data_IF_740398765505
#
_entry.id   IF_740398765505
#
_cell.length_a   1.000
_cell.length_b   1.000
_cell.length_c   1.000
_cell.angle_alpha   90.00
_cell.angle_beta   90.00
_cell.angle_gamma   90.00
#
_symmetry.space_group_name_H-M   'P 1'
#
loop_
_entity.id
_entity.type
_entity.pdbx_description
1 polymer ?
#
# COMPACT_ATOMS: atom_id res chain seq x y z
N UNK A 1 21.23 14.48 32.57
CA UNK A 1 21.43 13.47 31.33
C UNK A 1 20.07 13.03 31.17
N UNK A 2 19.10 13.01 30.14
CA UNK A 2 17.96 12.28 30.14
C UNK A 2 18.37 10.92 29.32
N UNK A 3 18.62 9.74 30.22
CA UNK A 3 18.37 8.64 29.62
C UNK A 3 17.74 8.07 27.62
N UNK A 4 18.47 8.23 26.74
CA UNK A 4 17.71 7.35 25.59
C UNK A 4 16.98 5.95 25.47
N UNK A 5 15.68 6.32 25.51
CA UNK A 5 15.29 4.63 25.49
C UNK A 5 15.74 3.58 24.53
N UNK A 6 16.06 2.35 25.28
CA UNK A 6 16.71 1.65 24.58
C UNK A 6 15.84 1.03 23.93
N UNK A 7 17.09 0.90 22.28
CA UNK A 7 15.92 -0.15 21.13
C UNK A 7 15.34 -1.16 21.19
N UNK A 8 15.40 -2.05 22.31
CA UNK A 8 14.87 -3.05 22.61
C UNK A 8 13.01 -2.86 22.24
N UNK A 9 12.43 -2.10 22.68
CA UNK A 9 11.13 -2.16 22.75
C UNK A 9 10.54 -2.42 21.35
N UNK A 10 11.12 -1.73 20.50
CA UNK A 10 10.57 -1.51 19.01
C UNK A 10 10.72 -3.09 18.15
N UNK A 11 11.79 -3.84 18.67
CA UNK A 11 11.43 -5.27 18.09
C UNK A 11 10.69 -6.29 18.47
N UNK A 12 10.59 -6.06 19.33
CA UNK A 12 9.48 -7.09 20.14
C UNK A 12 7.76 -6.75 19.85
N UNK A 13 7.72 -5.20 19.63
CA UNK A 13 6.30 -4.87 18.89
C UNK A 13 6.36 -5.39 17.65
N UNK A 14 7.13 -5.12 16.91
CA UNK A 14 7.23 -5.97 15.52
C UNK A 14 7.00 -7.08 14.96
N UNK A 15 7.70 -8.08 16.01
CA UNK A 15 7.69 -9.16 15.70
C UNK A 15 6.12 -9.87 16.73
N UNK A 16 5.61 -9.40 17.69
CA UNK A 16 4.20 -9.79 18.17
C UNK A 16 3.11 -8.78 17.17
N UNK A 17 3.36 -8.26 16.21
CA UNK A 17 2.56 -7.35 15.57
C UNK A 17 2.56 -8.27 14.30
N UNK A 18 3.45 -8.87 13.94
CA UNK A 18 3.86 -9.91 12.46
C UNK A 18 3.29 -11.12 12.81
N UNK A 19 3.38 -11.36 14.51
CA UNK A 19 3.05 -12.92 14.96
C UNK A 19 1.24 -12.81 15.30
N UNK A 20 0.98 -11.93 14.92
CA UNK A 20 -0.57 -11.71 15.15
C UNK A 20 -1.03 -11.65 13.34
N UNK A 21 -0.53 -10.80 12.74
CA UNK A 21 -0.72 -10.18 11.46
C UNK A 21 -0.84 -11.56 10.40
N UNK A 22 0.20 -11.96 10.32
CA UNK A 22 0.69 -13.63 9.29
C UNK A 22 -0.55 -14.34 9.72
N UNK A 23 -0.63 -15.00 10.69
CA UNK A 23 -2.20 -15.88 11.23
C UNK A 23 -3.58 -15.61 10.69
N UNK A 24 -3.56 -14.19 10.94
CA UNK A 24 -4.98 -13.77 10.23
C UNK A 24 -4.80 -13.81 8.79
N UNK A 25 -4.10 -13.38 8.12
CA UNK A 25 -3.99 -13.18 6.38
C UNK A 25 -3.66 -14.25 6.21
N UNK A 26 -3.11 -15.76 6.48
CA UNK A 26 -3.40 -16.86 6.22
C UNK A 26 -4.67 -17.21 6.26
N UNK A 27 -5.29 -17.30 7.63
CA UNK A 27 -6.42 -18.04 7.46
C UNK A 27 -7.48 -17.18 6.60
N UNK A 28 -7.51 -15.95 6.40
CA UNK A 28 -8.20 -15.33 5.71
C UNK A 28 -8.04 -15.55 4.16
N UNK A 29 -7.10 -16.06 3.54
CA UNK A 29 -7.21 -16.60 2.26
C UNK A 29 -7.02 -18.30 2.02
N UNK A 30 -6.56 -18.69 3.02
CA UNK A 30 -6.73 -20.71 2.79
C UNK A 30 -8.32 -21.13 3.28
N UNK A 31 -8.97 -20.57 4.35
CA UNK A 31 -10.23 -21.21 5.05
C UNK A 31 -10.99 -19.67 5.73
N UNK A 32 -10.64 -18.60 5.57
CA UNK A 32 -11.53 -17.64 5.79
C UNK A 32 -12.64 -17.60 5.57
N UNK A 33 -13.63 -16.51 5.28
CA UNK A 33 -14.84 -16.67 4.76
C UNK A 33 -14.14 -15.22 3.29
N UNK A 34 -14.80 -15.51 2.18
CA UNK A 34 -14.60 -15.01 1.22
C UNK A 34 -14.60 -13.28 1.23
N UNK A 35 -15.08 -12.75 2.27
CA UNK A 35 -15.21 -11.28 2.49
C UNK A 35 -14.04 -10.55 3.38
N UNK A 36 -12.96 -11.58 3.69
CA UNK A 36 -12.78 -11.32 4.74
C UNK A 36 -11.22 -10.70 4.29
N UNK A 37 -10.47 -11.11 3.46
CA UNK A 37 -9.83 -10.97 3.10
C UNK A 37 -9.52 -9.79 1.85
N UNK A 38 -11.13 -9.50 1.40
CA UNK A 38 -10.74 -7.98 0.38
C UNK A 38 -10.94 -6.88 1.49
N UNK A 39 -11.61 -7.12 2.36
CA UNK A 39 -11.60 -6.26 3.99
C UNK A 39 -10.17 -5.86 4.23
N UNK A 40 -9.50 -7.27 4.73
CA UNK A 40 -7.99 -6.59 5.08
C UNK A 40 -7.51 -5.62 4.08
N UNK A 41 -7.38 -6.39 2.92
CA UNK A 41 -6.26 -5.27 1.96
C UNK A 41 -6.68 -4.44 1.82
N UNK A 42 -8.18 -4.35 1.52
CA UNK A 42 -8.54 -2.78 1.49
C UNK A 42 -8.00 -1.50 2.56
N UNK A 43 -8.36 -2.20 3.84
CA UNK A 43 -7.13 -1.40 5.27
C UNK A 43 -6.12 -1.27 5.36
N UNK A 44 -5.25 -2.54 4.66
CA UNK A 44 -4.08 -2.32 4.43
C UNK A 44 -3.45 -1.15 3.47
N UNK A 45 -4.14 -0.93 2.10
CA UNK A 45 -4.02 -0.34 1.40
C UNK A 45 -4.62 1.45 1.59
N UNK A 46 -5.25 1.22 2.12
CA UNK A 46 -6.16 2.46 2.45
C UNK A 46 -4.79 3.37 3.95
N UNK A 47 -4.10 2.12 5.03
CA UNK A 47 -3.28 2.66 5.79
C UNK A 47 -1.73 3.13 4.84
N UNK A 48 -1.38 2.07 4.19
CA UNK A 48 -0.33 2.43 3.35
C UNK A 48 -0.75 3.35 2.75
N UNK A 49 -1.48 4.20 2.03
CA UNK A 49 -1.61 5.36 1.10
C UNK A 49 -1.60 6.56 2.02
N UNK A 50 -2.62 6.40 3.29
CA UNK A 50 -2.10 7.50 4.06
C UNK A 50 -0.65 7.81 5.00
N UNK A 51 0.46 6.82 4.76
CA UNK A 51 1.77 6.73 4.94
C UNK A 51 2.71 7.45 4.02
N UNK A 52 2.10 7.17 3.00
CA UNK A 52 2.89 7.09 1.69
C UNK A 52 2.34 8.99 1.63
N UNK A 53 0.94 9.28 1.41
CA UNK A 53 0.87 10.45 1.39
C UNK A 53 1.26 11.72 2.73
N UNK A 54 1.03 11.24 3.52
CA UNK A 54 1.65 11.69 4.71
C UNK A 54 3.23 12.63 4.62
N UNK A 55 4.44 11.43 3.56
CA UNK A 55 5.37 11.44 3.61
C UNK A 55 5.45 12.08 2.72
N UNK A 56 4.68 12.22 1.29
CA UNK A 56 4.69 12.82 0.22
C UNK A 56 4.26 14.18 0.26
N UNK A 57 3.33 14.68 0.84
CA UNK A 57 2.02 15.91 1.02
C UNK A 57 2.12 16.57 2.09
N UNK A 58 3.86 16.33 3.33
CA UNK A 58 3.97 16.93 4.44
C UNK A 58 3.09 18.23 4.73
N UNK A 59 2.02 18.26 5.22
CA UNK A 59 1.29 20.14 5.73
C UNK A 59 0.65 20.29 4.86
N UNK A 60 0.15 19.44 3.81
CA UNK A 60 -1.13 19.53 2.89
C UNK A 60 -2.48 18.02 3.58
N UNK A 61 -3.13 18.56 4.44
CA UNK A 61 -3.94 17.43 4.76
C UNK A 61 -4.92 17.17 3.90
N UNK A 62 -5.36 18.00 3.07
CA UNK A 62 -6.22 18.45 1.57
C UNK A 62 -5.66 17.24 0.48
N UNK A 63 -4.12 17.70 0.39
CA UNK A 63 -4.02 16.50 -0.36
C UNK A 63 -3.88 15.03 -0.32
N UNK A 64 -3.33 14.87 1.28
CA UNK A 64 -3.23 13.74 1.78
C UNK A 64 -4.63 12.98 1.65
N UNK A 65 -6.08 13.69 2.17
CA UNK A 65 -6.82 13.28 2.62
C UNK A 65 -7.82 12.23 0.94
N UNK A 66 -7.10 13.69 -0.26
CA UNK A 66 -7.37 13.17 -1.63
C UNK A 66 -6.73 12.27 -1.70
N UNK A 67 -5.30 11.66 -2.04
CA UNK A 67 -4.65 11.28 -2.65
C UNK A 67 -4.87 9.28 -1.79
N UNK A 68 -5.66 9.32 -0.69
CA UNK A 68 -6.07 8.06 0.44
C UNK A 68 -7.50 8.08 -0.65
N UNK A 69 -8.28 8.91 -0.89
CA UNK A 69 -9.61 8.58 -1.27
C UNK A 69 -9.49 8.29 -3.14
N UNK A 70 -8.54 8.76 -3.89
CA UNK A 70 -7.83 8.54 -5.07
C UNK A 70 -7.67 6.99 -5.19
N UNK A 71 -6.95 6.44 -3.98
CA UNK A 71 -6.05 5.00 -4.29
C UNK A 71 -7.49 4.38 -4.03
N UNK A 72 -8.22 4.36 -3.43
CA UNK A 72 -9.56 3.41 -2.71
C UNK A 72 -10.49 3.84 -4.13
N UNK A 73 -10.47 4.70 -4.87
CA UNK A 73 -11.30 4.75 -6.14
C UNK A 73 -11.05 4.22 -7.49
N UNK A 74 -9.42 3.90 -7.20
CA UNK A 74 -8.83 2.99 -7.78
C UNK A 74 -9.03 1.90 -7.82
N UNK A 75 -9.19 1.18 -6.37
CA UNK A 75 -8.59 0.16 -6.04
C UNK A 75 -10.14 -0.79 -6.13
N UNK A 76 -11.35 0.15 -6.20
CA UNK A 76 -12.68 -0.43 -6.32
C UNK A 76 -12.94 -1.27 -7.33
N UNK A 77 -12.81 -0.58 -8.41
CA UNK A 77 -12.55 -1.37 -9.41
C UNK A 77 -11.47 -2.39 -10.82
N UNK A 78 -10.37 -2.03 -9.72
CA UNK A 78 -9.14 -3.01 -10.25
C UNK A 78 -9.40 -4.27 -9.50
N UNK A 79 -9.74 -4.28 -8.59
CA UNK A 79 -10.49 -5.53 -7.63
C UNK A 79 -11.59 -6.34 -8.08
N UNK A 80 -12.38 -5.42 -8.68
CA UNK A 80 -13.48 -5.99 -9.23
C UNK A 80 -14.78 -5.57 -8.13
N UNK A 81 -14.56 -5.24 -6.88
CA UNK A 81 -15.38 -4.77 -6.18
C UNK A 81 -16.95 -3.86 -6.70
N UNK A 82 -16.31 -3.05 -7.50
CA UNK A 82 -16.97 -1.90 -8.14
C UNK A 82 -16.96 -2.68 -9.96
N UNK A 83 -18.04 -2.35 -10.79
CA UNK A 83 -18.39 -3.28 -12.07
C UNK A 83 -16.68 -2.26 -12.92
N UNK A 84 -15.97 -2.58 -13.91
CA UNK A 84 -14.78 -2.39 -14.53
C UNK A 84 -15.14 -1.12 -15.47
N UNK A 85 -16.49 -1.21 -15.58
CA UNK A 85 -16.96 0.08 -16.72
C UNK A 85 -16.54 1.31 -16.13
N UNK A 86 -16.60 1.75 -14.30
CA UNK A 86 -15.93 2.09 -13.63
C UNK A 86 -14.53 2.81 -13.27
N UNK A 87 -13.48 1.89 -14.04
CA UNK A 87 -12.11 2.21 -14.11
C UNK A 87 -11.58 3.43 -14.77
N UNK A 88 -12.69 3.68 -15.53
CA UNK A 88 -11.89 4.90 -16.79
C UNK A 88 -12.62 6.02 -16.02
N UNK A 89 -13.84 6.53 -15.47
CA UNK A 89 -14.10 7.65 -14.63
C UNK A 89 -13.46 7.35 -13.61
N UNK A 90 -12.84 6.74 -12.73
CA UNK A 90 -12.08 6.64 -11.68
C UNK A 90 -10.54 7.44 -11.90
N UNK A 91 -10.48 6.88 -12.59
CA UNK A 91 -8.54 7.36 -13.22
C UNK A 91 -9.17 8.64 -13.52
N UNK A 92 -10.38 9.07 -14.34
CA UNK A 92 -9.95 10.84 -14.68
C UNK A 92 -10.65 11.38 -13.68
N UNK A 93 -11.18 11.23 -12.50
CA UNK A 93 -11.34 11.59 -11.17
C UNK A 93 -10.06 11.95 -10.17
N UNK A 94 -9.78 10.54 -10.41
CA UNK A 94 -8.60 10.93 -9.73
C UNK A 94 -7.46 11.49 -9.67
N UNK A 95 -6.97 11.72 -11.55
CA UNK A 95 -6.35 12.47 -11.89
C UNK A 95 -6.21 14.42 -12.00
N UNK A 96 -7.73 14.34 -12.14
CA UNK A 96 -7.92 15.60 -12.56
C UNK A 96 -8.11 16.50 -10.90
N UNK A 97 -8.56 15.51 -9.86
CA UNK A 97 -8.68 15.52 -8.71
C UNK A 97 -7.49 16.10 -7.94
N UNK A 98 -6.03 15.20 -8.20
CA UNK A 98 -4.75 15.18 -7.47
C UNK A 98 -4.02 16.32 -8.42
N UNK A 99 -4.56 17.16 -9.61
CA UNK A 99 -4.29 18.25 -10.18
C UNK A 99 -4.58 19.43 -9.53
N UNK A 100 -5.85 19.39 -9.56
CA UNK A 100 -6.71 20.34 -8.54
C UNK A 100 -6.22 20.27 -7.16
N UNK A 101 -6.02 19.56 -6.44
CA UNK A 101 -5.46 19.76 -5.02
C UNK A 101 -4.14 20.43 -5.14
N UNK A 102 -3.19 20.20 -6.07
CA UNK A 102 -1.98 20.98 -6.28
C UNK A 102 -2.06 22.52 -6.45
N UNK A 103 -3.34 23.31 -6.76
CA UNK A 103 -3.57 24.26 -7.89
C UNK A 103 -4.13 25.21 -5.73
N UNK A 104 -4.64 24.49 -5.04
CA UNK A 104 -5.66 25.20 -4.36
C UNK A 104 -4.61 25.80 -3.34
N UNK A 105 -3.47 25.66 -2.49
CA UNK A 105 -2.36 26.13 -2.24
C UNK A 105 -0.74 25.99 -2.59
N UNK A 106 -0.58 27.39 -3.16
CA UNK A 106 0.71 27.35 -4.34
C UNK A 106 1.67 27.23 -2.92
N UNK A 107 2.37 26.67 -2.54
CA UNK A 107 3.63 26.12 -2.30
C UNK A 107 4.86 26.96 -3.36
N UNK A 108 5.78 26.88 -2.95
CA UNK A 108 7.50 27.04 -4.30
C UNK A 108 7.08 26.33 -5.44
N UNK A 109 7.00 26.35 -6.53
CA UNK A 109 6.81 25.51 -7.71
C UNK A 109 7.59 24.27 -7.79
N UNK A 110 8.77 24.65 -7.16
CA UNK A 110 9.14 22.87 -7.29
C UNK A 110 8.95 22.02 -6.66
N UNK A 111 8.19 22.23 -5.74
CA UNK A 111 7.73 21.15 -4.82
C UNK A 111 5.97 20.43 -4.95
N UNK A 112 5.53 21.67 -6.15
CA UNK A 112 4.30 21.43 -6.90
C UNK A 112 4.10 20.45 -7.56
N UNK A 113 5.49 20.47 -8.58
CA UNK A 113 5.61 19.00 -9.67
C UNK A 113 5.92 17.69 -8.92
N UNK A 114 6.41 17.56 -8.55
CA UNK A 114 6.62 16.54 -7.16
C UNK A 114 5.33 15.98 -6.20
N UNK A 115 4.86 17.09 -5.80
CA UNK A 115 3.16 16.14 -5.06
C UNK A 115 2.57 16.24 -6.25
N UNK A 116 2.50 16.67 -7.24
CA UNK A 116 1.16 16.73 -8.42
C UNK A 116 1.42 15.08 -9.32
N UNK A 117 2.96 14.84 -9.35
CA UNK A 117 3.13 13.25 -9.53
C UNK A 117 3.16 12.39 -8.78
N UNK A 118 3.26 12.74 -7.15
CA UNK A 118 2.85 11.72 -6.67
C UNK A 118 1.34 11.13 -6.02
N UNK A 119 0.16 11.97 -6.24
CA UNK A 119 -1.07 12.36 -6.46
C UNK A 119 -1.81 12.12 -7.08
N UNK A 120 -1.15 11.50 -8.32
CA UNK A 120 -1.50 10.94 -9.31
C UNK A 120 -0.25 9.29 -9.85
N UNK A 121 0.21 9.59 -9.65
CA UNK A 121 1.23 7.61 -9.56
C UNK A 121 0.87 6.70 -8.52
N UNK A 122 0.59 7.49 -7.22
CA UNK A 122 0.41 7.06 -5.64
C UNK A 122 -0.78 6.32 -5.59
N UNK A 123 -2.08 6.45 -6.02
CA UNK A 123 -3.10 6.20 -6.52
C UNK A 123 -3.20 5.53 -7.21
N UNK A 124 -2.47 5.17 -8.51
CA UNK A 124 -2.12 3.72 -9.19
C UNK A 124 -1.53 2.80 -8.86
N UNK A 125 -0.05 3.45 -7.85
CA UNK A 125 1.02 2.34 -7.50
C UNK A 125 0.06 1.26 -6.59
N UNK A 126 -0.37 2.12 -5.52
CA UNK A 126 -1.21 1.01 -4.72
C UNK A 126 -2.34 0.44 -5.01
N UNK A 127 -3.70 1.73 -5.35
CA UNK A 127 -4.98 1.33 -5.67
C UNK A 127 -4.82 -0.06 -7.05
N UNK A 128 -4.32 0.31 -7.95
CA UNK A 128 -3.95 -1.07 -8.47
C UNK A 128 -3.41 -2.04 -8.19
N UNK A 129 -1.92 -2.18 -7.60
CA UNK A 129 -1.56 -3.31 -7.47
C UNK A 129 -2.13 -4.19 -6.25
N UNK A 130 -3.23 -3.46 -5.26
CA UNK A 130 -3.87 -4.10 -3.86
C UNK A 130 -5.16 -4.53 -5.09
N UNK A 131 -5.88 -3.33 -5.69
CA UNK A 131 -6.43 -4.37 -6.77
C UNK A 131 -5.90 -5.67 -7.10
N UNK A 132 -5.46 -5.58 -7.78
CA UNK A 132 -4.99 -7.08 -8.44
C UNK A 132 -4.96 -8.17 -7.87
N UNK A 133 -4.57 -7.99 -6.41
CA UNK A 133 -4.62 -8.94 -5.37
C UNK A 133 -5.32 -9.22 -5.03
N UNK A 134 -6.83 -8.72 -4.71
CA UNK A 134 -7.91 -8.89 -4.43
C UNK A 134 -8.48 -9.25 -5.47
N UNK A 135 -8.38 -9.17 -6.51
CA UNK A 135 -9.10 -9.77 -7.58
C UNK A 135 -8.24 -11.30 -8.06
N UNK A 136 -7.06 -11.59 -7.73
CA UNK A 136 -6.61 -12.79 -8.03
C UNK A 136 -6.77 -13.77 -6.75
N UNK A 137 -7.24 -13.35 -5.63
CA UNK A 137 -8.18 -14.05 -4.54
C UNK A 137 -8.95 -14.75 -5.26
N UNK A 138 -10.24 -13.93 -5.95
CA UNK A 138 -11.36 -14.20 -6.13
C UNK A 138 -11.80 -15.31 -7.51
N UNK A 139 -10.17 -15.71 -8.11
CA UNK A 139 -9.94 -16.74 -8.94
C UNK A 139 -10.28 -18.29 -8.33
N UNK A 140 -10.18 -18.84 -8.95
CA UNK A 140 -10.18 -20.80 -8.48
C UNK A 140 -8.75 -20.60 -8.16
N UNK A 141 -8.48 -21.31 -6.96
CA UNK A 141 -7.27 -21.13 -6.22
C UNK A 141 -6.74 -20.02 -5.74
N UNK A 142 -7.37 -19.28 -5.32
CA UNK A 142 -6.52 -17.31 -6.04
C UNK A 142 -6.28 -17.49 -4.24
N UNK A 143 -6.38 -18.43 -3.26
CA UNK A 143 -5.85 -17.80 -2.14
C UNK A 143 -4.37 -18.75 -1.73
N UNK A 144 -4.31 -19.65 -2.87
CA UNK A 144 -3.42 -20.21 -2.92
C UNK A 144 -2.15 -19.91 -4.20
N UNK A 145 -2.53 -18.96 -4.91
CA UNK A 145 -1.77 -18.41 -5.62
C UNK A 145 -1.15 -16.79 -5.02
N UNK A 146 -2.15 -16.40 -3.59
CA UNK A 146 -1.30 -14.88 -2.82
C UNK A 146 -0.56 -15.87 -2.26
N UNK A 147 -0.62 -16.67 -1.66
CA UNK A 147 0.38 -17.08 -0.72
C UNK A 147 1.51 -17.46 -1.63
N UNK A 148 1.54 -18.17 -2.78
CA UNK A 148 2.95 -18.25 -3.81
C UNK A 148 3.06 -16.77 -3.85
N UNK A 149 2.28 -15.76 -3.95
CA UNK A 149 3.06 -14.19 -4.61
C UNK A 149 3.93 -14.05 -2.90
N UNK A 150 3.34 -14.19 -2.08
CA UNK A 150 3.71 -13.90 -0.93
C UNK A 150 4.89 -14.40 -0.17
N UNK A 151 5.14 -15.70 -0.55
CA UNK A 151 6.14 -16.89 -0.48
C UNK A 151 7.44 -16.17 -1.32
N UNK A 152 7.26 -15.13 -2.58
CA UNK A 152 8.16 -15.00 -3.73
C UNK A 152 8.51 -13.84 -3.31
N UNK A 153 7.72 -13.29 -2.96
CA UNK A 153 8.33 -11.88 -2.38
C UNK A 153 8.89 -11.75 -0.95
N UNK A 154 8.73 -12.41 0.09
CA UNK A 154 9.24 -12.61 1.15
C UNK A 154 10.62 -13.32 0.90
N UNK A 155 10.77 -14.29 0.33
CA UNK A 155 11.44 -14.92 -0.23
C UNK A 155 12.65 -14.69 -0.69
N UNK A 156 12.53 -13.54 -1.79
CA UNK A 156 13.72 -12.98 -2.83
C UNK A 156 14.08 -11.65 -1.87
N UNK A 157 13.58 -11.29 -0.42
CA UNK A 157 14.15 -10.14 0.22
C UNK A 157 15.16 -10.81 1.56
N UNK A 158 14.25 -12.32 2.00
CA UNK A 158 15.50 -12.70 2.62
C UNK A 158 16.63 -13.07 1.74
N UNK A 159 16.28 -13.88 0.44
CA UNK A 159 17.66 -14.33 -0.11
C UNK A 159 18.34 -13.01 -0.56
N UNK A 160 18.21 -11.86 -0.52
CA UNK A 160 18.59 -10.36 -1.12
C UNK A 160 19.49 -10.22 0.54
N UNK A 161 18.57 -10.15 1.31
CA UNK A 161 19.75 -9.58 2.70
C UNK A 161 20.82 -11.02 2.92
N UNK A 162 20.58 -11.39 2.49
CA UNK A 162 22.07 -12.92 2.82
C UNK A 162 22.61 -12.72 2.34
N UNK A 163 22.31 -12.39 0.88
CA UNK A 163 23.52 -12.54 -0.41
C UNK A 163 24.20 -10.96 0.19
N UNK A 164 23.76 -9.73 0.41
CA UNK A 164 23.79 -8.74 0.63
C UNK A 164 25.29 -9.03 2.12
N UNK A 165 24.82 -9.48 2.74
CA UNK A 165 25.63 -9.56 3.49
C UNK A 165 26.83 -10.60 4.15
N UNK A 166 26.73 -11.59 2.87
CA UNK A 166 27.71 -12.23 2.49
C UNK A 166 28.83 -11.88 1.61
N UNK A 167 28.21 -11.02 0.68
CA UNK A 167 29.35 -9.82 -0.60
C UNK A 167 29.31 -8.68 0.53
N UNK A 168 29.00 -7.86 1.07
CA UNK A 168 29.76 -6.87 2.01
C UNK A 168 30.89 -7.22 3.17
N UNK A 169 31.37 -8.50 3.13
CA UNK A 169 32.67 -8.81 3.81
C UNK A 169 33.74 -8.52 3.04
N UNK A 170 34.04 -7.21 2.61
CA UNK A 170 35.02 -6.31 1.71
C UNK A 170 35.75 -5.61 3.01
N UNK A 171 36.73 -4.90 3.11
CA UNK A 171 37.15 -4.19 4.11
C UNK A 171 37.39 -2.85 2.99
#
# INVERSE_FOLDING_TARGET
>A
MPETPKPRSNLALRLSTAAILLPLVLYSLLGGPRWLFPILTTIICGLGAFELFAMTAPGHPVSRAWGVLATLLILGPTSGLVGESWLVPCIAVSVIGGLMTTLVKVPPVESAALRGGWLVGGPFYLGALFGTIIRLFEHADGGQWVVLLMIYAFGSDTAAYFVGRAGCSRP
#
